data_IF_142389445085
#
_entry.id   IF_142389445085
#
_cell.length_a   1.000
_cell.length_b   1.000
_cell.length_c   1.000
_cell.angle_alpha   90.00
_cell.angle_beta   90.00
_cell.angle_gamma   90.00
#
_symmetry.space_group_name_H-M   'P 1'
#
loop_
_entity.id
_entity.type
_entity.pdbx_description
1 polymer ?
#
# COMPACT_ATOMS: atom_id res chain seq x y z
N UNK A 1 14.92 -3.91 -1.21
CA UNK A 1 16.19 -2.79 -1.01
C UNK A 1 15.41 -2.11 0.40
N UNK A 2 16.55 -1.70 1.25
CA UNK A 2 16.34 -1.34 2.42
C UNK A 2 15.54 -0.22 2.15
N UNK A 3 14.30 0.00 3.07
CA UNK A 3 13.60 1.14 3.20
C UNK A 3 14.47 2.64 3.17
N UNK A 4 14.86 3.26 2.93
CA UNK A 4 15.17 4.58 3.60
C UNK A 4 15.04 5.19 4.41
N UNK A 5 13.14 5.68 3.81
CA UNK A 5 12.05 6.39 5.26
C UNK A 5 12.48 7.93 4.81
N UNK A 6 13.01 8.33 4.15
CA UNK A 6 13.19 9.66 3.71
C UNK A 6 11.96 10.76 3.56
N UNK A 7 11.16 10.08 2.93
CA UNK A 7 10.13 11.04 2.56
C UNK A 7 8.82 10.82 3.09
N UNK A 8 7.80 11.44 3.15
CA UNK A 8 6.74 11.33 4.62
C UNK A 8 5.32 10.55 3.71
N UNK A 9 4.97 10.72 2.22
CA UNK A 9 4.24 9.36 1.78
C UNK A 9 4.09 9.43 0.17
N UNK A 10 3.75 8.59 -0.48
CA UNK A 10 3.67 8.81 -1.58
C UNK A 10 2.12 7.66 -2.63
N UNK A 11 1.59 8.28 -3.38
CA UNK A 11 0.46 8.04 -3.92
C UNK A 11 1.33 7.34 -5.49
N UNK A 12 0.81 5.93 -6.07
CA UNK A 12 1.38 5.79 -6.99
C UNK A 12 -0.10 5.31 -7.73
N UNK A 13 -0.28 5.75 -8.93
CA UNK A 13 -1.78 5.14 -9.42
C UNK A 13 -2.16 5.62 -10.71
N UNK A 14 -2.72 4.76 -11.61
CA UNK A 14 -2.72 5.87 -12.69
C UNK A 14 -4.11 5.49 -13.47
N UNK A 15 -5.06 4.50 -12.87
CA UNK A 15 -6.47 4.91 -12.82
C UNK A 15 -6.82 5.60 -11.52
N UNK A 16 -8.01 6.32 -12.22
CA UNK A 16 -8.16 7.50 -10.84
C UNK A 16 -9.27 7.19 -10.69
N UNK A 17 -9.73 7.44 -9.09
CA UNK A 17 -11.19 7.49 -8.79
C UNK A 17 -11.14 8.08 -7.74
N UNK A 18 -12.17 9.09 -7.24
CA UNK A 18 -12.83 9.97 -7.01
C UNK A 18 -12.19 9.67 -5.47
N UNK A 19 -12.91 8.83 -4.60
CA UNK A 19 -12.28 8.68 -3.08
C UNK A 19 -10.67 8.72 -3.23
N UNK A 20 -10.14 7.61 -3.95
CA UNK A 20 -8.71 8.28 -4.01
C UNK A 20 -7.65 9.69 -3.87
N UNK A 21 -8.41 9.84 -5.24
CA UNK A 21 -7.95 11.79 -4.73
C UNK A 21 -8.35 12.20 -4.00
N UNK A 22 -9.27 12.22 -3.58
CA UNK A 22 -10.02 12.75 -2.01
C UNK A 22 -9.03 12.21 -0.70
N UNK A 23 -8.86 11.28 -1.08
CA UNK A 23 -8.27 10.37 0.36
C UNK A 23 -6.45 10.88 0.41
N UNK A 24 -5.94 11.32 -1.28
CA UNK A 24 -4.83 11.54 -0.99
C UNK A 24 -4.38 12.94 -1.06
N UNK A 25 -5.10 14.39 -1.55
CA UNK A 25 -5.54 15.59 -0.71
C UNK A 25 -5.49 15.38 0.87
N UNK A 26 -6.75 14.73 1.71
CA UNK A 26 -6.69 14.99 2.99
C UNK A 26 -4.87 13.87 3.74
N UNK A 27 -5.06 13.44 3.24
CA UNK A 27 -4.08 12.68 3.34
C UNK A 27 -2.41 13.71 3.82
N UNK A 28 -2.30 14.26 2.52
CA UNK A 28 -1.23 14.76 2.11
C UNK A 28 -0.89 16.28 2.73
N UNK A 29 -1.98 16.36 3.65
CA UNK A 29 -1.81 18.05 4.54
C UNK A 29 -1.48 17.50 6.20
N UNK A 30 -1.65 16.22 6.28
CA UNK A 30 -1.02 15.65 7.87
C UNK A 30 0.38 15.86 7.67
N UNK A 31 0.94 15.15 6.80
CA UNK A 31 2.65 15.28 6.72
C UNK A 31 2.66 16.92 6.89
N UNK A 32 4.53 17.00 7.51
CA UNK A 32 4.89 18.16 8.10
C UNK A 32 5.98 18.41 6.26
N UNK A 33 6.26 17.43 5.82
CA UNK A 33 7.12 17.34 4.44
C UNK A 33 5.86 17.06 3.42
N UNK A 34 6.27 17.45 1.92
CA UNK A 34 5.39 17.21 1.02
C UNK A 34 4.89 15.66 1.00
N UNK A 35 3.49 15.24 0.41
CA UNK A 35 3.21 13.93 0.01
C UNK A 35 3.61 14.30 -1.70
N UNK A 36 4.22 13.00 -2.11
CA UNK A 36 4.57 12.87 -3.57
C UNK A 36 3.50 11.79 -3.98
N UNK A 37 3.28 12.25 -5.71
CA UNK A 37 2.62 11.02 -6.45
C UNK A 37 3.71 10.57 -7.64
N UNK A 38 3.68 9.35 -7.85
CA UNK A 38 4.48 8.45 -9.10
C UNK A 38 3.40 8.26 -10.57
N UNK A 39 2.21 8.57 -10.43
CA UNK A 39 1.32 7.91 -11.60
C UNK A 39 1.25 9.10 -12.52
N UNK A 40 -0.04 8.68 -13.39
CA UNK A 40 -1.07 9.70 -13.74
C UNK A 40 -1.87 10.49 -12.75
N UNK A 41 -2.18 9.93 -11.90
CA UNK A 41 -3.48 10.96 -10.65
C UNK A 41 -2.44 11.38 -9.16
N UNK A 42 -2.89 12.25 -9.02
CA UNK A 42 -1.65 13.45 -8.40
C UNK A 42 -2.71 14.01 -7.19
N UNK A 43 -3.97 14.12 -7.15
CA UNK A 43 -4.90 14.96 -6.40
C UNK A 43 -5.23 15.82 -7.07
N UNK A 44 -6.00 16.47 -6.24
CA UNK A 44 -6.73 17.90 -6.89
C UNK A 44 -6.35 19.22 -6.24
N UNK A 45 -6.34 18.99 -5.01
CA UNK A 45 -6.81 20.07 -4.42
C UNK A 45 -5.65 20.93 -3.27
N UNK A 46 -4.67 19.95 -2.90
CA UNK A 46 -3.29 19.85 -2.00
C UNK A 46 -2.19 21.26 -2.58
N UNK A 47 -1.48 22.12 -1.63
CA UNK A 47 -0.66 22.65 -2.07
C UNK A 47 1.01 21.96 -1.61
N UNK A 48 0.60 20.95 -0.68
CA UNK A 48 1.62 20.05 0.13
C UNK A 48 2.35 18.87 -0.90
N UNK A 49 2.24 18.52 -2.73
CA UNK A 49 1.88 17.45 -3.47
C UNK A 49 3.09 17.63 -4.30
N UNK A 50 3.76 17.26 -4.17
CA UNK A 50 5.01 16.89 -5.17
C UNK A 50 5.09 16.30 -6.00
N UNK A 51 5.75 16.24 -7.40
CA UNK A 51 5.92 15.24 -8.14
C UNK A 51 7.19 13.89 -7.74
N UNK A 52 7.05 12.77 -7.99
CA UNK A 52 8.20 12.14 -7.05
C UNK A 52 9.74 12.61 -8.48
N UNK A 53 10.63 12.48 -7.88
CA UNK A 53 11.86 13.07 -8.75
C UNK A 53 12.22 12.62 -10.06
N UNK A 54 12.98 12.91 -10.94
CA UNK A 54 13.06 12.16 -12.00
C UNK A 54 14.35 11.23 -11.90
N UNK A 55 13.69 9.80 -12.15
CA UNK A 55 14.70 8.51 -12.24
C UNK A 55 13.84 7.63 -10.66
N UNK A 56 13.50 8.54 -10.40
CA UNK A 56 12.09 7.53 -9.62
C UNK A 56 11.02 6.83 -9.82
N UNK A 57 10.82 6.82 -11.15
CA UNK A 57 10.07 6.55 -11.88
C UNK A 57 10.27 4.85 -12.12
N UNK A 58 9.16 3.80 -12.11
CA UNK A 58 9.38 2.65 -12.83
C UNK A 58 9.60 2.74 -14.08
N UNK A 59 10.86 2.14 -14.18
CA UNK A 59 11.35 2.68 -15.56
C UNK A 59 10.32 1.72 -16.95
N UNK A 60 9.88 2.55 -17.55
CA UNK A 60 8.95 2.52 -18.93
C UNK A 60 9.48 1.68 -19.92
N UNK A 61 9.92 -0.02 -19.72
CA UNK A 61 10.18 -0.88 -20.61
C UNK A 61 9.85 -0.89 -21.83
N UNK A 62 9.98 -0.45 -23.21
CA UNK A 62 9.56 -0.55 -24.72
C UNK A 62 9.54 -2.10 -25.30
N UNK A 63 8.62 -2.30 -24.88
CA UNK A 63 8.56 -3.75 -26.10
C UNK A 63 7.34 -3.30 -27.68
N UNK A 64 8.72 -2.09 -28.54
CA UNK A 64 8.09 -1.83 -29.45
C UNK A 64 6.96 -0.33 -29.17
N UNK A 65 5.96 -0.54 -29.90
CA UNK A 65 4.96 1.30 -29.64
C UNK A 65 4.48 1.22 -27.97
N UNK A 66 4.42 -0.07 -26.94
CA UNK A 66 3.90 0.39 -25.90
C UNK A 66 4.81 0.55 -24.66
N UNK A 67 4.88 1.72 -24.32
CA UNK A 67 5.64 1.60 -22.59
C UNK A 67 5.02 1.00 -21.64
N UNK A 68 5.40 -0.84 -21.40
CA UNK A 68 4.93 -1.23 -20.09
C UNK A 68 5.58 -0.47 -18.55
N UNK A 69 5.05 -0.06 -17.96
CA UNK A 69 5.54 0.34 -15.81
C UNK A 69 5.36 -1.23 -15.53
N UNK A 70 6.36 -1.88 -15.67
CA UNK A 70 6.25 -3.26 -14.66
C UNK A 70 5.85 -2.30 -13.20
N UNK A 71 4.60 -2.66 -13.22
CA UNK A 71 4.01 -2.58 -11.46
C UNK A 71 4.71 -3.23 -10.60
N UNK A 72 5.28 -4.57 -10.91
CA UNK A 72 6.12 -5.27 -10.19
C UNK A 72 7.56 -4.63 -9.61
N UNK A 73 7.74 -3.52 -10.03
CA UNK A 73 8.87 -2.87 -10.02
C UNK A 73 8.74 -1.67 -8.61
N UNK A 74 7.28 -0.96 -8.46
CA UNK A 74 7.10 -0.08 -7.60
C UNK A 74 7.20 -0.34 -6.45
N UNK A 75 7.53 -1.41 -5.40
CA UNK A 75 8.04 -1.83 -4.23
C UNK A 75 9.38 -0.85 -4.36
N UNK A 76 10.11 -0.58 -5.30
CA UNK A 76 11.43 -0.16 -5.19
C UNK A 76 11.53 1.49 -5.34
N UNK A 77 10.19 1.36 -5.69
CA UNK A 77 9.90 3.38 -5.60
C UNK A 77 9.11 3.57 -4.01
N UNK A 78 8.43 2.51 -3.43
CA UNK A 78 8.43 2.67 -2.40
C UNK A 78 9.36 2.73 -1.51
N UNK A 79 10.29 2.11 -1.31
CA UNK A 79 11.63 1.97 -0.19
C UNK A 79 12.02 3.88 -0.09
N UNK A 80 11.59 4.17 -0.55
CA UNK A 80 11.89 6.13 -0.31
C UNK A 80 10.81 6.60 0.49
N UNK A 81 10.01 5.81 0.81
CA UNK A 81 8.70 6.65 1.86
C UNK A 81 8.70 5.99 2.90
N UNK A 82 8.28 6.89 3.69
CA UNK A 82 7.69 6.18 5.01
C UNK A 82 6.20 5.33 4.56
N UNK A 83 5.06 6.29 4.00
CA UNK A 83 3.98 5.65 4.00
C UNK A 83 3.72 5.51 2.42
N UNK A 84 2.70 4.64 2.28
CA UNK A 84 2.42 4.62 0.66
C UNK A 84 0.75 4.38 1.12
N UNK A 85 0.33 4.87 -0.50
CA UNK A 85 -1.38 4.92 0.08
C UNK A 85 -1.46 4.02 -1.96
N UNK A 86 -2.23 2.77 -0.65
CA UNK A 86 -2.56 1.84 -1.29
C UNK A 86 -3.76 1.83 -1.43
N UNK A 87 -4.96 2.45 -1.73
CA UNK A 87 -6.12 2.03 -1.97
C UNK A 87 -6.53 1.30 -3.07
N UNK A 88 -7.68 0.49 -3.24
CA UNK A 88 -7.87 -0.39 -4.64
C UNK A 88 -9.56 1.09 -5.21
N UNK A 89 -8.83 0.64 -6.46
CA UNK A 89 -9.99 1.49 -7.12
C UNK A 89 -11.45 1.32 -7.13
N UNK A 90 -11.81 0.21 -6.14
CA UNK A 90 -13.23 -0.24 -5.82
C UNK A 90 -13.46 -0.62 -4.77
N UNK A 91 -14.27 -0.62 -4.44
CA UNK A 91 -15.10 -1.55 -2.78
C UNK A 91 -15.39 -3.10 -3.38
N UNK A 92 -14.81 -3.67 -3.32
CA UNK A 92 -15.70 -5.12 -3.90
C UNK A 92 -15.07 -6.08 -2.89
N UNK A 93 -16.02 -7.04 -2.29
CA UNK A 93 -16.13 -8.26 -1.38
C UNK A 93 -14.74 -8.92 -1.98
N UNK A 94 -13.98 -9.38 -1.07
CA UNK A 94 -12.83 -10.51 -1.05
C UNK A 94 -11.81 -9.70 -1.94
N UNK A 95 -11.81 -8.62 -2.84
CA UNK A 95 -11.02 -7.86 -3.58
C UNK A 95 -9.77 -6.84 -3.05
N UNK A 96 -8.71 -7.59 -3.10
CA UNK A 96 -7.23 -7.11 -2.24
C UNK A 96 -6.78 -7.54 -3.81
N UNK A 97 -5.72 -6.92 -4.05
CA UNK A 97 -4.58 -6.82 -5.14
C UNK A 97 -3.38 -6.63 -4.59
N UNK A 98 -2.16 -6.46 -5.63
CA UNK A 98 -1.12 -6.70 -5.39
C UNK A 98 -0.25 -5.48 -5.01
N UNK A 99 -0.83 -4.31 -4.38
CA UNK A 99 -0.93 -3.33 -4.25
C UNK A 99 -0.55 -2.95 -2.97
N UNK A 100 -1.05 -3.39 -1.65
CA UNK A 100 -0.68 -3.81 -0.15
C UNK A 100 0.70 -4.61 -0.30
N UNK A 101 0.72 -5.64 -0.61
CA UNK A 101 2.07 -6.68 -0.90
C UNK A 101 3.08 -5.52 -1.44
N UNK A 102 2.87 -4.53 -2.26
CA UNK A 102 4.12 -3.79 -2.82
C UNK A 102 3.85 -2.74 -2.03
N UNK A 103 3.71 -2.21 -1.02
CA UNK A 103 3.77 -1.64 -0.22
C UNK A 103 4.66 -2.18 0.53
N UNK A 104 4.56 -3.57 1.56
CA UNK A 104 4.92 -4.39 2.37
C UNK A 104 6.27 -4.50 1.62
N UNK A 105 6.52 -5.02 0.64
CA UNK A 105 7.58 -5.13 -0.02
C UNK A 105 9.09 -3.96 -0.31
N UNK A 106 8.04 -2.88 -0.09
CA UNK A 106 8.62 -1.27 -0.27
C UNK A 106 9.42 -0.98 0.98
N UNK A 107 8.40 -1.74 2.30
CA UNK A 107 9.40 -1.26 3.60
C UNK A 107 8.42 0.07 3.73
N UNK A 108 7.47 0.56 3.20
CA UNK A 108 6.50 1.29 3.85
C UNK A 108 5.43 1.23 4.51
N UNK A 109 5.13 1.81 5.53
CA UNK A 109 3.48 1.36 5.78
C UNK A 109 2.72 1.51 5.39
N UNK A 110 1.74 0.73 4.67
CA UNK A 110 0.69 0.87 3.85
C UNK A 110 -0.65 1.97 4.64
N UNK A 111 -1.00 2.72 3.65
CA UNK A 111 -1.86 3.07 3.92
C UNK A 111 -3.33 2.74 2.95
N UNK A 112 -4.05 1.86 3.41
CA UNK A 112 -5.03 0.71 2.65
C UNK A 112 -5.93 0.89 3.12
N UNK A 113 -7.09 0.51 1.80
CA UNK A 113 -8.50 1.26 1.75
C UNK A 113 -9.22 -0.13 1.09
N UNK A 114 -10.25 -1.10 0.95
CA UNK A 114 -10.51 -1.47 -0.06
C UNK A 114 -11.56 -2.73 0.74
N UNK A 115 -11.32 -3.44 0.18
CA UNK A 115 -12.42 -4.86 0.83
C UNK A 115 -11.97 -5.12 2.61
N UNK A 116 -13.28 -5.21 3.38
CA UNK A 116 -12.98 -5.33 5.01
C UNK A 116 -12.04 -6.39 5.49
N UNK A 117 -12.31 -7.96 4.29
CA UNK A 117 -11.64 -9.39 4.18
C UNK A 117 -9.96 -9.26 4.47
N UNK A 118 -9.51 -8.07 4.32
CA UNK A 118 -8.25 -7.35 4.30
C UNK A 118 -7.46 -7.88 5.59
N UNK A 119 -8.44 -7.61 6.83
CA UNK A 119 -8.18 -8.06 8.08
C UNK A 119 -7.80 -9.74 8.52
N UNK A 120 -8.45 -10.25 7.50
CA UNK A 120 -8.37 -11.74 7.35
C UNK A 120 -6.66 -12.41 7.26
N UNK A 121 -6.47 -11.99 6.44
CA UNK A 121 -5.35 -11.45 6.14
C UNK A 121 -3.56 -11.28 6.31
N UNK A 122 -4.01 -9.84 6.26
CA UNK A 122 -3.06 -9.10 7.36
C UNK A 122 -3.36 -8.22 8.18
N UNK A 123 -2.01 -8.53 9.14
CA UNK A 123 -2.60 -7.98 10.54
C UNK A 123 -2.55 -6.18 10.47
N UNK A 124 -4.20 -6.15 10.98
CA UNK A 124 -4.39 -4.49 11.34
C UNK A 124 -2.87 -3.36 11.94
N UNK A 125 -2.09 -4.31 13.11
CA UNK A 125 -1.10 -3.74 13.56
C UNK A 125 -0.25 -3.05 12.32
N UNK A 126 -0.02 -3.56 11.43
CA UNK A 126 1.03 -3.53 10.16
C UNK A 126 1.23 -2.63 9.39
N UNK A 127 -0.15 -2.26 9.34
CA UNK A 127 -1.36 -1.28 8.52
C UNK A 127 -2.27 0.16 9.06
N UNK A 128 -1.82 1.24 7.97
CA UNK A 128 -3.37 2.00 8.51
C UNK A 128 -4.09 1.36 7.92
N UNK A 129 -5.40 1.38 8.71
CA UNK A 129 -6.82 1.68 7.70
C UNK A 129 -7.42 2.46 7.46
N UNK A 130 -7.73 2.68 6.49
CA UNK A 130 -8.12 4.01 5.69
C UNK A 130 -9.72 3.94 5.69
N UNK A 131 -10.90 4.55 6.14
CA UNK A 131 -12.09 4.35 5.65
C UNK A 131 -12.90 5.63 5.22
N UNK A 132 -12.91 5.29 3.75
CA UNK A 132 -13.72 6.68 3.35
C UNK A 132 -14.87 7.50 3.84
N UNK A 133 -15.72 6.56 4.48
CA UNK A 133 -16.98 7.14 4.97
C UNK A 133 -16.61 7.87 6.33
N UNK A 134 -15.34 7.54 6.95
CA UNK A 134 -14.56 8.43 8.49
C UNK A 134 -13.25 8.43 8.34
N UNK A 135 -12.73 9.70 7.30
CA UNK A 135 -11.30 9.10 7.48
C UNK A 135 -10.41 9.85 8.64
N UNK A 136 -11.05 10.53 9.50
CA UNK A 136 -10.54 10.70 10.72
C UNK A 136 -9.70 9.79 12.14
N UNK A 137 -9.96 8.79 11.90
CA UNK A 137 -9.14 8.13 12.98
C UNK A 137 -8.08 7.73 11.79
N UNK A 138 -7.95 7.43 10.63
CA UNK A 138 -6.63 7.17 9.74
C UNK A 138 -5.46 8.66 9.66
N UNK A 139 -6.28 9.79 9.73
CA UNK A 139 -5.56 10.59 9.73
C UNK A 139 -4.74 11.13 11.14
N UNK A 140 -5.51 10.62 12.33
CA UNK A 140 -5.25 11.31 13.41
C UNK A 140 -4.34 9.63 13.89
N UNK A 141 -4.09 8.74 13.36
CA UNK A 141 -3.10 7.53 13.38
C UNK A 141 -1.97 7.82 12.74
N UNK A 142 -2.12 8.41 10.75
CA UNK A 142 -0.95 8.91 10.34
C UNK A 142 0.01 9.78 11.14
N UNK A 143 -1.19 10.93 11.20
CA UNK A 143 -0.92 12.14 12.68
C UNK A 143 0.66 11.91 13.50
N UNK A 144 0.01 10.80 14.14
CA UNK A 144 0.89 10.10 15.59
C UNK A 144 1.94 9.50 14.98
N UNK A 145 2.18 8.67 14.23
CA UNK A 145 2.90 7.68 13.40
C UNK A 145 4.34 8.47 12.95
N UNK A 146 3.71 9.72 11.99
CA UNK A 146 5.31 10.99 11.78
C UNK A 146 5.13 11.49 12.49
N UNK A 147 4.99 11.82 13.76
CA UNK A 147 5.22 12.72 14.52
C UNK A 147 6.19 11.63 15.57
N UNK A 148 6.10 10.41 16.03
CA UNK A 148 6.30 9.44 16.97
C UNK A 148 7.42 8.62 16.11
N UNK A 149 8.59 8.42 16.12
CA UNK A 149 9.25 7.67 15.44
C UNK A 149 9.27 5.89 16.12
N UNK A 150 9.26 5.91 17.60
CA UNK A 150 9.44 4.68 17.57
C UNK A 150 7.91 4.07 17.74
N UNK A 151 6.91 4.32 17.85
CA UNK A 151 5.25 4.19 17.34
C UNK A 151 5.23 3.82 15.72
N UNK A 152 6.36 4.52 14.66
CA UNK A 152 6.64 4.06 13.55
C UNK A 152 7.16 2.71 13.56
N UNK A 153 8.10 2.30 13.95
CA UNK A 153 8.97 1.17 14.32
C UNK A 153 8.24 0.17 14.82
N UNK A 154 7.52 0.03 15.96
CA UNK A 154 7.11 -0.77 16.44
C UNK A 154 5.33 -1.26 14.98
N UNK A 155 5.13 -0.36 14.45
CA UNK A 155 4.48 -1.11 13.25
C UNK A 155 5.58 -1.72 11.94
N UNK A 156 6.64 -1.10 12.27
CA UNK A 156 7.28 -1.59 11.05
C UNK A 156 7.75 -3.47 11.43
N UNK A 157 7.65 -3.47 12.80
CA UNK A 157 8.09 -4.44 13.46
C UNK A 157 6.93 -5.78 13.78
N UNK A 158 5.58 -5.23 13.27
CA UNK A 158 4.38 -5.70 13.53
C UNK A 158 4.74 -7.34 12.78
N UNK A 159 4.02 -8.15 12.55
CA UNK A 159 3.94 -9.71 11.85
C UNK A 159 3.23 -9.01 10.26
N UNK A 160 3.29 -9.28 9.23
CA UNK A 160 2.57 -8.63 8.20
C UNK A 160 1.09 -9.43 7.43
N UNK A 161 1.08 -10.70 7.94
CA UNK A 161 0.23 -11.82 8.14
C UNK A 161 -0.44 -11.87 9.43
N UNK A 162 -1.77 -11.67 9.14
CA UNK A 162 -2.92 -11.43 10.55
C UNK A 162 -2.98 -12.94 11.24
N UNK A 163 -2.75 -13.90 10.86
CA UNK A 163 -2.53 -15.22 11.74
C UNK A 163 -1.06 -15.84 10.83
N UNK A 164 0.17 -15.67 10.77
CA UNK A 164 0.88 -16.15 10.33
C UNK A 164 1.17 -17.19 9.11
N UNK A 165 2.19 -18.33 9.70
CA UNK A 165 2.05 -19.10 8.52
C UNK A 165 0.14 -19.91 8.44
N UNK A 166 -0.49 -20.16 9.15
CA UNK A 166 -2.20 -20.10 9.20
C UNK A 166 -2.77 -19.69 7.94
N UNK A 167 -2.66 -17.86 7.95
CA UNK A 167 -3.05 -17.43 6.75
C UNK A 167 -2.93 -17.96 5.45
N UNK A 168 -1.07 -18.15 5.00
CA UNK A 168 -0.75 -19.27 3.55
C UNK A 168 -1.25 -20.12 3.47
N UNK A 169 -1.62 -21.41 4.74
CA UNK A 169 -2.38 -22.49 5.00
C UNK A 169 -3.88 -22.54 4.70
N UNK A 170 -4.75 -21.39 4.97
CA UNK A 170 -5.94 -21.19 4.71
C UNK A 170 -6.01 -20.82 3.08
N UNK A 171 -5.42 -19.89 3.27
CA UNK A 171 -6.21 -18.55 1.42
C UNK A 171 -5.22 -19.38 0.54
N UNK A 172 -3.80 -19.36 0.22
CA UNK A 172 -2.97 -19.53 -0.49
C UNK A 172 -2.20 -21.01 -1.15
N UNK A 173 -2.85 -22.39 -0.29
CA UNK A 173 -2.10 -23.43 0.51
C UNK A 173 -2.67 -23.94 -1.14
N UNK A 174 -2.55 -23.34 -2.60
CA UNK A 174 -3.04 -24.31 -3.84
C UNK A 174 -2.04 -25.32 -4.19
N UNK A 175 -0.68 -25.09 -3.72
CA UNK A 175 0.42 -26.24 -4.37
C UNK A 175 1.26 -26.58 -3.14
N UNK A 176 2.08 -27.63 -3.37
CA UNK A 176 2.14 -27.95 -1.68
C UNK A 176 3.53 -27.20 -1.64
N UNK A 177 4.22 -26.43 -2.62
CA UNK A 177 4.82 -25.73 -2.31
C UNK A 177 4.53 -24.36 -1.63
N UNK A 178 3.20 -24.03 -1.12
CA UNK A 178 2.68 -22.75 -0.85
C UNK A 178 1.95 -23.61 0.44
N UNK A 179 2.09 -23.36 1.50
CA UNK A 179 1.33 -23.32 2.76
C UNK A 179 0.88 -25.25 2.63
N UNK A 180 1.82 -26.27 2.17
CA UNK A 180 1.64 -27.72 2.16
C UNK A 180 0.33 -28.19 1.57
N UNK A 181 0.09 -27.43 0.62
CA UNK A 181 -1.30 -27.38 -0.19
C UNK A 181 -2.42 -27.95 0.51
N UNK A 182 -2.69 -27.53 1.42
CA UNK A 182 -3.82 -27.85 2.21
C UNK A 182 -5.27 -27.18 1.57
N UNK A 183 -5.42 -26.28 0.86
CA UNK A 183 -6.55 -25.95 0.46
C UNK A 183 -6.76 -26.80 -1.40
N UNK A 184 -5.84 -27.13 -1.56
CA UNK A 184 -5.75 -27.89 -2.69
C UNK A 184 -6.90 -28.79 -3.18
N UNK A 185 -6.69 -29.63 -1.64
CA UNK A 185 -7.14 -30.73 -0.98
C UNK A 185 -8.63 -30.76 -0.15
N UNK A 186 -9.10 -29.53 0.22
CA UNK A 186 -9.85 -29.23 0.68
C UNK A 186 -11.17 -28.69 -0.62
N UNK A 187 -10.61 -28.15 -1.97
CA UNK A 187 -11.46 -27.41 -2.66
C UNK A 187 -12.34 -28.42 -3.91
N UNK A 188 -11.75 -29.90 -4.13
CA UNK A 188 -11.91 -30.81 -4.94
C UNK A 188 -12.11 -31.98 -4.00
N UNK A 189 -12.80 -31.90 -3.08
CA UNK A 189 -13.01 -33.49 -2.78
C UNK A 189 -14.19 -34.53 -3.50
#
# INVERSE_FOLDING_TARGET
AVNTGERFMIYLASNCAKHREEAFDLLSEVGRSPAYYGGKCKGNNSTNILKTPDGEVSPRYTNGTTKHSPWKENYQIFSNYRFCLVLENRHIEWYMSEKIIMGFLGGCVPIYWGASQIFDVFNEKSFVWYNIDDPYPALDRLAYLERNRSAYEEVLAEPILANGERTIEQYFSYSESVGKGILRGRIRR
#
